data_IF_608550689350
#
_entry.id   IF_608550689350
#
_cell.length_a   1.000
_cell.length_b   1.000
_cell.length_c   1.000
_cell.angle_alpha   90.00
_cell.angle_beta   90.00
_cell.angle_gamma   90.00
#
_symmetry.space_group_name_H-M   'P 1'
#
loop_
_entity.id
_entity.type
_entity.pdbx_description
1 polymer ?
#
# COMPACT_ATOMS: atom_id res chain seq x y z
N UNK A 1 -16.93 3.54 -1.36
CA UNK A 1 -16.17 3.15 -0.15
C UNK A 1 -15.23 4.54 0.46
N UNK A 2 -14.38 4.87 -0.30
CA UNK A 2 -13.24 5.88 0.47
C UNK A 2 -13.96 7.18 0.68
N UNK A 3 -14.95 8.00 -0.83
CA UNK A 3 -15.40 8.90 0.21
C UNK A 3 -16.28 8.92 0.74
N UNK A 4 -17.08 7.57 1.47
CA UNK A 4 -17.98 8.33 2.51
C UNK A 4 -16.92 7.90 3.88
N UNK A 5 -16.05 7.35 4.14
CA UNK A 5 -14.91 6.98 5.00
C UNK A 5 -14.20 8.16 5.31
N UNK A 6 -13.90 8.79 4.57
CA UNK A 6 -13.10 9.81 4.21
C UNK A 6 -13.61 11.12 5.59
N UNK A 7 -14.73 11.08 5.93
CA UNK A 7 -15.24 12.19 6.75
C UNK A 7 -15.07 11.27 8.07
N UNK A 8 -14.85 10.54 8.43
CA UNK A 8 -14.43 9.60 9.85
C UNK A 8 -13.94 8.70 9.86
N UNK A 9 -12.69 9.05 9.14
CA UNK A 9 -10.99 7.86 9.30
C UNK A 9 -10.26 9.37 9.25
N UNK A 10 -9.18 9.30 10.32
CA UNK A 10 -7.74 9.87 10.19
C UNK A 10 -7.18 9.50 8.95
N UNK A 11 -7.03 7.81 8.73
CA UNK A 11 -6.24 7.31 7.81
C UNK A 11 -6.80 6.56 7.18
N UNK A 12 -6.79 6.35 5.66
CA UNK A 12 -6.99 5.47 5.17
C UNK A 12 -5.95 4.41 4.75
N UNK A 13 -6.09 2.99 4.59
CA UNK A 13 -4.85 2.11 4.60
C UNK A 13 -5.04 1.19 3.50
N UNK A 14 -5.13 1.08 2.37
CA UNK A 14 -5.08 0.68 1.04
C UNK A 14 -3.99 -0.53 1.49
N UNK A 15 -4.49 -1.41 1.93
CA UNK A 15 -3.87 -3.02 2.49
C UNK A 15 -3.49 -4.30 0.96
N UNK A 16 -2.80 -4.60 1.42
CA UNK A 16 -2.34 -6.06 0.67
C UNK A 16 -3.79 -7.30 1.15
N UNK A 17 -4.58 -6.81 1.94
CA UNK A 17 -5.69 -7.51 2.25
C UNK A 17 -6.74 -7.51 1.59
N UNK A 18 -6.64 -6.75 0.28
CA UNK A 18 -7.34 -7.07 -1.15
C UNK A 18 -7.09 -7.77 -1.98
N UNK A 19 -5.99 -8.81 -1.84
CA UNK A 19 -5.91 -9.83 -1.97
C UNK A 19 -7.02 -11.20 -1.68
N UNK A 20 -7.04 -10.82 -0.37
CA UNK A 20 -8.30 -11.94 -0.13
C UNK A 20 -9.92 -11.50 -0.17
N UNK A 21 -10.48 -9.94 0.17
CA UNK A 21 -11.19 -9.55 0.58
C UNK A 21 -12.07 -9.08 -0.87
N UNK A 22 -10.95 -8.64 -1.58
CA UNK A 22 -11.65 -8.18 -3.31
C UNK A 22 -11.02 -9.16 -4.18
N UNK A 23 -10.41 -9.73 -4.39
CA UNK A 23 -9.80 -11.02 -5.35
C UNK A 23 -9.90 -12.29 -4.67
N UNK A 24 -10.17 -12.86 -3.54
CA UNK A 24 -10.76 -13.96 -3.43
C UNK A 24 -9.52 -15.19 -3.60
N UNK A 25 -8.46 -14.42 -3.10
CA UNK A 25 -6.89 -14.92 -2.91
C UNK A 25 -7.20 -15.61 -1.55
N UNK A 26 -5.89 -16.62 -1.40
CA UNK A 26 -5.95 -17.65 0.14
C UNK A 26 -5.02 -16.59 0.92
N UNK A 27 -4.50 -16.05 0.47
CA UNK A 27 -3.29 -15.08 0.66
C UNK A 27 -3.02 -13.64 0.19
N UNK A 28 -2.23 -12.56 0.89
CA UNK A 28 -2.16 -11.31 0.40
C UNK A 28 -0.55 -11.81 -0.14
N UNK A 29 -0.39 -12.94 -0.06
CA UNK A 29 1.62 -13.26 -1.05
C UNK A 29 1.38 -13.25 -2.43
N UNK A 30 -0.06 -13.09 -3.18
CA UNK A 30 -0.04 -13.11 -4.12
C UNK A 30 -0.24 -11.54 -4.89
N UNK A 31 -0.43 -10.91 -4.23
CA UNK A 31 -1.06 -9.34 -4.60
C UNK A 31 0.73 -8.42 -5.24
N UNK A 32 0.11 -7.85 -6.06
CA UNK A 32 0.93 -7.53 -6.68
C UNK A 32 1.05 -5.71 -6.42
N UNK A 33 2.58 -5.15 -6.79
CA UNK A 33 2.91 -3.64 -6.96
C UNK A 33 1.79 -3.13 -7.89
N UNK A 34 1.34 -3.70 -8.88
CA UNK A 34 0.62 -3.23 -9.73
C UNK A 34 -0.91 -2.92 -9.35
N UNK A 35 -1.66 -3.69 -8.46
CA UNK A 35 -2.85 -4.21 -7.50
C UNK A 35 -2.60 -3.01 -6.44
N UNK A 36 -1.75 -2.70 -6.06
CA UNK A 36 -1.54 -1.89 -4.88
C UNK A 36 -1.20 -0.25 -5.84
N UNK A 37 -0.83 -0.04 -6.72
CA UNK A 37 -0.62 1.32 -7.08
C UNK A 37 -2.39 1.36 -7.77
N UNK A 38 -3.37 0.62 -8.16
CA UNK A 38 -4.00 0.56 -8.82
C UNK A 38 -5.38 0.81 -7.87
N UNK A 39 -5.32 0.24 -7.08
CA UNK A 39 -6.19 0.53 -5.84
C UNK A 39 -5.69 1.62 -4.94
N UNK A 40 -4.89 2.01 -4.96
CA UNK A 40 -4.20 3.48 -4.26
C UNK A 40 -4.31 4.30 -5.25
N UNK A 41 -4.91 3.93 -6.38
CA UNK A 41 -5.12 5.53 -7.47
C UNK A 41 -6.36 5.61 -7.10
N UNK A 42 -7.52 4.44 -6.74
CA UNK A 42 -8.85 4.84 -7.14
C UNK A 42 -8.80 5.51 -5.61
N UNK A 43 -8.32 5.04 -4.71
CA UNK A 43 -8.85 5.78 -3.19
C UNK A 43 -8.08 6.66 -2.89
N UNK A 44 -7.19 7.38 -3.66
CA UNK A 44 -7.19 8.79 -3.68
C UNK A 44 -7.87 9.33 -4.36
N UNK A 45 -8.69 9.02 -5.41
CA UNK A 45 -9.69 10.46 -6.14
C UNK A 45 -10.75 10.26 -5.32
N UNK A 46 -10.91 9.66 -4.23
CA UNK A 46 -12.36 9.72 -3.38
C UNK A 46 -11.78 10.38 -1.95
N UNK A 47 -10.64 10.59 -1.96
CA UNK A 47 -10.29 11.22 -0.41
C UNK A 47 -9.66 12.72 0.17
N UNK A 48 -10.23 13.54 0.20
CA UNK A 48 -9.30 14.92 0.70
C UNK A 48 -8.98 14.94 2.04
N UNK A 49 -9.37 14.66 2.75
CA UNK A 49 -8.85 14.98 4.14
C UNK A 49 -7.83 13.51 4.97
N UNK A 50 -8.50 12.46 4.71
CA UNK A 50 -8.00 11.18 5.28
C UNK A 50 -5.98 11.10 4.90
N UNK A 51 -5.21 10.81 5.77
CA UNK A 51 -4.14 10.03 5.41
C UNK A 51 -4.10 8.73 4.36
N UNK A 52 -3.73 9.02 3.51
CA UNK A 52 -3.73 7.86 2.59
C UNK A 52 -2.43 6.82 2.59
N UNK A 53 -2.74 5.46 3.73
CA UNK A 53 -1.11 5.06 3.51
C UNK A 53 -1.73 3.57 2.34
N UNK A 54 -0.13 3.19 1.53
CA UNK A 54 -0.41 2.16 0.59
C UNK A 54 0.31 0.93 0.91
N UNK A 55 -0.18 -0.22 1.28
CA UNK A 55 0.78 -1.20 1.28
C UNK A 55 2.13 -1.22 -0.15
N UNK A 56 3.53 -1.38 0.28
CA UNK A 56 4.12 -2.50 -0.28
C UNK A 56 4.11 -4.04 0.08
N UNK A 57 3.74 -4.63 -0.95
CA UNK A 57 3.30 -5.94 -1.13
C UNK A 57 5.16 -6.91 -0.90
N UNK A 58 4.80 -8.07 -0.27
CA UNK A 58 5.81 -9.09 -0.08
C UNK A 58 6.10 -8.98 -1.61
N UNK A 59 7.45 -9.31 -1.67
CA UNK A 59 8.38 -10.08 -3.07
C UNK A 59 8.89 -8.36 -3.74
N UNK A 60 8.17 -7.19 -2.53
CA UNK A 60 9.18 -6.51 -3.40
C UNK A 60 9.55 -4.95 -2.79
N UNK A 61 9.72 -5.61 -1.16
CA UNK A 61 11.11 -4.53 -0.61
C UNK A 61 11.82 -5.17 0.44
N UNK A 62 11.70 -6.57 0.95
CA UNK A 62 12.23 -7.54 1.69
C UNK A 62 13.90 -7.69 0.79
N UNK A 63 14.24 -7.70 -0.39
CA UNK A 63 15.70 -7.97 -0.55
C UNK A 63 16.29 -7.07 -0.66
N UNK A 64 15.78 -5.92 -0.72
CA UNK A 64 17.27 -4.90 -0.69
C UNK A 64 16.71 -3.29 -0.24
N UNK A 65 16.98 -3.01 0.62
CA UNK A 65 16.57 -1.15 1.18
C UNK A 65 16.78 -0.65 -0.61
N UNK A 66 17.52 -0.54 -1.02
CA UNK A 66 17.60 0.29 -2.40
C UNK A 66 15.89 -0.07 -3.66
N UNK A 67 16.06 -1.37 -3.25
CA UNK A 67 14.44 -1.70 -3.99
C UNK A 67 13.44 -1.29 -3.03
N UNK A 68 13.61 -1.55 -1.61
CA UNK A 68 12.41 -1.03 -1.30
C UNK A 68 12.40 0.23 -1.25
N UNK A 69 13.08 1.16 -1.45
CA UNK A 69 13.10 2.73 -1.74
C UNK A 69 12.57 3.10 -3.20
N UNK A 70 13.03 2.59 -4.03
CA UNK A 70 12.92 2.77 -5.46
C UNK A 70 11.30 2.26 -5.37
N UNK A 71 10.69 0.98 -5.31
CA UNK A 71 9.48 1.04 -4.84
C UNK A 71 8.63 1.71 -4.04
N UNK A 72 8.69 2.16 -3.31
CA UNK A 72 8.26 3.33 -2.54
C UNK A 72 7.85 4.81 -2.99
N UNK A 73 8.63 5.03 -3.74
CA UNK A 73 8.98 6.56 -4.33
C UNK A 73 8.15 5.96 -5.84
N UNK A 74 7.79 4.71 -6.63
CA UNK A 74 7.25 4.56 -7.62
C UNK A 74 5.79 4.42 -6.99
N UNK A 75 5.36 3.96 -5.83
CA UNK A 75 3.98 4.31 -5.35
C UNK A 75 3.89 5.79 -4.96
N UNK A 76 4.18 6.29 -4.21
CA UNK A 76 3.73 7.74 -3.67
C UNK A 76 4.02 8.39 -5.00
N UNK A 77 4.83 8.53 -6.26
CA UNK A 77 4.39 8.91 -7.55
C UNK A 77 3.36 8.49 -7.89
N UNK A 78 3.11 7.50 -7.86
CA UNK A 78 2.03 7.20 -9.00
C UNK A 78 0.38 7.21 -8.37
N UNK A 79 0.34 6.85 -7.23
CA UNK A 79 -0.93 6.89 -6.05
C UNK A 79 -1.20 7.96 -5.59
N UNK A 80 0.19 8.86 -5.58
CA UNK A 80 -0.20 9.85 -4.86
C UNK A 80 -0.36 9.58 -3.06
N UNK A 81 -0.55 8.54 -2.46
CA UNK A 81 0.10 8.48 -0.89
C UNK A 81 0.65 9.39 -0.48
N UNK A 82 0.43 9.84 1.15
CA UNK A 82 1.08 10.04 2.04
C UNK A 82 2.10 9.42 2.66
N UNK A 83 1.60 8.14 2.51
CA UNK A 83 2.97 6.96 3.10
C UNK A 83 2.72 5.93 2.66
N UNK A 84 3.80 4.95 2.91
CA UNK A 84 3.85 3.76 2.15
C UNK A 84 3.99 2.98 3.62
N UNK A 85 3.12 1.51 3.85
CA UNK A 85 3.77 0.58 5.03
C UNK A 85 4.10 -0.59 4.13
N UNK A 86 5.30 -0.41 5.05
CA UNK A 86 6.04 -2.18 4.76
C UNK A 86 6.22 -3.07 6.19
N UNK A 87 6.17 -4.29 5.81
CA UNK A 87 6.51 -5.21 6.91
C UNK A 87 7.89 -5.68 7.56
N UNK A 88 8.18 -5.85 8.34
CA UNK A 88 9.47 -6.48 9.39
C UNK A 88 9.86 -5.73 10.25
N UNK A 89 10.38 -6.63 11.27
CA UNK A 89 11.14 -6.35 12.23
C UNK A 89 13.22 -6.36 12.13
N UNK A 90 13.84 -6.54 12.97
CA UNK A 90 15.10 -5.64 13.15
C UNK A 90 15.92 -6.45 12.46
N UNK A 91 15.78 -7.64 11.63
CA UNK A 91 16.37 -8.43 10.81
C UNK A 91 16.44 -8.28 9.97
N UNK A 92 15.45 -7.05 8.89
CA UNK A 92 15.37 -6.63 7.69
C UNK A 92 16.00 -4.97 8.12
N UNK A 93 16.13 -4.41 9.09
CA UNK A 93 17.41 -3.28 9.43
C UNK A 93 18.80 -3.48 9.36
N UNK A 94 19.35 -4.49 9.14
CA UNK A 94 20.70 -5.25 9.14
C UNK A 94 20.99 -5.68 8.19
N UNK A 95 20.39 -5.70 6.80
CA UNK A 95 20.67 -6.13 5.37
C UNK A 95 21.48 -4.59 4.50
#
# INVERSE_FOLDING_TARGET
MAQILDNYCDVILVGDSLGMVLHGMKSTRDVTLEMMIMHGKAVRRGIENSLLVVDMPIGTYEKNPKIALRNARKIMKVTRCDAVKVEGGLKFMKQ
#
